data_IF_678279445690
#
_entry.id   IF_678279445690
#
_cell.length_a   1.000
_cell.length_b   1.000
_cell.length_c   1.000
_cell.angle_alpha   90.00
_cell.angle_beta   90.00
_cell.angle_gamma   90.00
#
_symmetry.space_group_name_H-M   'P 1'
#
loop_
_entity.id
_entity.type
_entity.pdbx_description
1 polymer ?
#
# COMPACT_ATOMS: atom_id res chain seq x y z
N UNK A 1 -1.39 -6.75 25.13
CA UNK A 1 -2.59 -7.98 25.09
C UNK A 1 -3.48 -7.52 23.27
N UNK A 2 -4.01 -8.44 23.21
CA UNK A 2 -4.42 -8.47 21.68
C UNK A 2 -5.34 -7.03 21.47
N UNK A 3 -5.72 -6.63 22.24
CA UNK A 3 -6.56 -5.00 21.98
C UNK A 3 -5.84 -4.16 20.88
N UNK A 4 -4.47 -4.16 21.29
CA UNK A 4 -3.63 -3.27 20.72
C UNK A 4 -3.06 -3.55 19.30
N UNK A 5 -3.02 -5.19 19.27
CA UNK A 5 -3.01 -5.27 17.91
C UNK A 5 -3.88 -5.62 16.97
N UNK A 6 -5.03 -5.62 17.44
CA UNK A 6 -6.78 -5.62 17.00
C UNK A 6 -6.41 -3.93 16.28
N UNK A 7 -6.15 -2.98 17.32
CA UNK A 7 -6.32 -1.82 16.77
C UNK A 7 -5.29 -1.19 15.35
N UNK A 8 -4.02 -1.87 15.59
CA UNK A 8 -3.27 -1.65 14.78
C UNK A 8 -3.41 -2.01 13.53
N UNK A 9 -4.03 -3.55 13.68
CA UNK A 9 -4.07 -4.15 12.71
C UNK A 9 -5.49 -3.31 11.53
N UNK A 10 -6.56 -2.79 11.89
CA UNK A 10 -7.78 -1.58 11.55
C UNK A 10 -6.72 -0.91 11.03
N UNK A 11 -6.21 -0.37 11.52
CA UNK A 11 -5.58 1.08 11.37
C UNK A 11 -4.60 0.91 9.87
N UNK A 12 -4.12 -0.22 9.51
CA UNK A 12 -3.02 -1.06 8.36
C UNK A 12 -4.70 -1.01 7.29
N UNK A 13 -5.20 -1.78 7.84
CA UNK A 13 -6.56 -2.00 6.94
C UNK A 13 -7.13 -0.91 5.89
N UNK A 14 -7.44 0.17 6.83
CA UNK A 14 -7.70 1.66 6.38
C UNK A 14 -6.80 1.89 5.84
N UNK A 15 -5.81 1.85 6.09
CA UNK A 15 -4.53 3.03 5.27
C UNK A 15 -4.91 1.92 3.62
N UNK A 16 -4.20 0.87 4.01
CA UNK A 16 -4.36 -0.12 3.07
C UNK A 16 -5.30 -0.10 1.63
N UNK A 17 -6.47 0.27 2.20
CA UNK A 17 -8.16 0.50 1.31
C UNK A 17 -7.96 1.81 0.88
N UNK A 18 -7.33 3.04 1.50
CA UNK A 18 -6.89 4.19 0.60
C UNK A 18 -6.10 4.42 -0.16
N UNK A 19 -5.46 3.56 0.19
CA UNK A 19 -4.00 3.50 -0.98
C UNK A 19 -4.20 2.98 -2.41
N UNK A 20 -5.01 1.72 -2.24
CA UNK A 20 -5.95 0.77 -3.31
C UNK A 20 -6.35 1.71 -4.01
N UNK A 21 -7.40 2.63 -3.22
CA UNK A 21 -8.68 3.71 -4.14
C UNK A 21 -7.40 4.43 -4.97
N UNK A 22 -6.74 5.24 -3.92
CA UNK A 22 -5.99 6.34 -4.92
C UNK A 22 -4.94 5.76 -5.57
N UNK A 23 -4.75 4.57 -5.75
CA UNK A 23 -3.90 3.86 -6.90
C UNK A 23 -4.73 3.42 -8.01
N UNK A 24 -6.12 2.49 -7.39
CA UNK A 24 -7.08 2.64 -9.05
C UNK A 24 -6.92 3.54 -9.83
N UNK A 25 -7.14 5.08 -8.92
CA UNK A 25 -7.21 6.37 -9.92
C UNK A 25 -6.43 6.64 -10.54
N UNK A 26 -5.00 6.12 -9.87
CA UNK A 26 -3.74 6.75 -11.08
C UNK A 26 -3.80 5.48 -11.91
N UNK A 27 -4.20 4.34 -11.78
CA UNK A 27 -3.57 3.62 -13.04
C UNK A 27 -4.74 3.20 -13.72
N UNK A 28 -5.97 4.23 -13.19
CA UNK A 28 -7.51 3.61 -14.50
C UNK A 28 -7.96 2.50 -14.52
N UNK A 29 -7.87 1.66 -13.38
CA UNK A 29 -7.84 0.34 -13.14
C UNK A 29 -9.09 -0.26 -12.15
N UNK A 30 -9.63 -1.28 -11.67
CA UNK A 30 -10.45 -1.52 -10.99
C UNK A 30 -9.91 -1.09 -9.52
N UNK A 31 -10.83 -0.95 -8.54
CA UNK A 31 -10.20 -1.03 -6.87
C UNK A 31 -9.65 -2.56 -6.73
N UNK A 32 -10.42 -3.84 -7.52
CA UNK A 32 -9.82 -5.03 -7.27
C UNK A 32 -8.76 -5.01 -7.75
N UNK A 33 -8.32 -5.05 -8.86
CA UNK A 33 -7.56 -5.00 -9.92
C UNK A 33 -5.90 -3.82 -8.73
N UNK A 34 -6.42 -2.62 -8.67
CA UNK A 34 -5.51 -2.03 -8.03
C UNK A 34 -4.63 -2.87 -6.79
N UNK A 35 -5.99 -3.17 -5.43
CA UNK A 35 -5.44 -4.23 -4.78
C UNK A 35 -4.39 -5.29 -4.89
N UNK A 36 -4.63 -6.16 -6.01
CA UNK A 36 -4.06 -7.11 -5.99
C UNK A 36 -2.14 -6.38 -6.49
N UNK A 37 -2.11 -5.47 -7.53
CA UNK A 37 -1.21 -5.08 -7.83
C UNK A 37 -0.43 -4.44 -6.55
N UNK A 38 -0.70 -3.58 -5.57
CA UNK A 38 -0.25 -3.57 -4.13
C UNK A 38 -0.01 -4.29 -3.77
N UNK A 39 -0.69 -5.59 -3.54
CA UNK A 39 -0.49 -6.70 -2.57
C UNK A 39 0.63 -7.43 -3.48
N UNK A 40 1.00 -7.47 -4.31
CA UNK A 40 2.07 -8.22 -4.71
C UNK A 40 3.59 -7.22 -5.15
N UNK A 41 3.15 -5.95 -4.34
CA UNK A 41 4.01 -5.19 -5.11
C UNK A 41 5.41 -5.39 -3.81
N UNK A 42 6.79 -5.01 -3.85
CA UNK A 42 7.58 -4.95 -2.85
C UNK A 42 7.63 -3.74 -1.72
N UNK A 43 6.93 -2.90 -2.35
CA UNK A 43 6.33 -1.76 -1.80
C UNK A 43 4.88 -2.14 -0.54
N UNK A 44 4.32 -3.24 -0.87
CA UNK A 44 3.41 -3.59 -0.04
C UNK A 44 4.54 -4.05 1.11
N UNK A 45 5.17 -5.11 0.82
CA UNK A 45 6.07 -5.60 1.75
C UNK A 45 6.60 -5.07 2.90
N UNK A 46 7.25 -3.54 2.18
CA UNK A 46 8.04 -2.33 3.25
C UNK A 46 6.86 -1.94 4.04
N UNK A 47 5.95 -1.76 3.01
CA UNK A 47 4.78 -1.18 4.45
C UNK A 47 4.18 -1.95 5.20
N UNK A 48 4.32 -3.25 5.35
CA UNK A 48 4.36 -3.91 6.21
C UNK A 48 5.58 -4.71 7.20
N UNK A 49 6.44 -3.75 6.88
CA UNK A 49 7.65 -3.94 7.63
C UNK A 49 8.11 -3.00 8.09
N UNK A 50 8.25 -3.06 9.77
CA UNK A 50 8.73 -1.82 10.58
C UNK A 50 9.98 -1.02 10.73
N UNK A 51 10.87 -2.04 10.35
CA UNK A 51 12.26 -1.85 10.08
C UNK A 51 12.14 -0.93 9.29
N UNK A 52 11.55 -1.06 7.83
CA UNK A 52 11.78 0.20 6.83
C UNK A 52 11.34 1.51 6.78
N UNK A 53 10.05 1.81 8.00
CA UNK A 53 9.61 2.92 8.48
C UNK A 53 8.64 3.36 7.19
N UNK A 54 8.27 2.64 6.44
CA UNK A 54 7.74 3.17 5.28
C UNK A 54 6.04 3.23 5.45
N UNK A 55 5.47 2.77 6.53
CA UNK A 55 4.62 2.91 7.16
C UNK A 55 4.29 4.63 7.89
N UNK A 56 5.57 5.25 8.17
CA UNK A 56 5.19 6.41 8.41
C UNK A 56 5.02 6.99 7.36
N UNK A 57 5.04 7.16 6.28
CA UNK A 57 5.13 8.01 5.13
C UNK A 57 3.40 8.29 4.74
N UNK A 58 3.22 8.79 4.33
CA UNK A 58 1.45 9.34 3.74
C UNK A 58 0.94 8.41 2.46
N UNK A 59 -0.32 8.30 2.45
CA UNK A 59 -0.21 7.16 1.17
C UNK A 59 -0.22 7.83 -0.06
N UNK A 60 0.03 9.10 -0.51
CA UNK A 60 0.18 9.48 -1.86
C UNK A 60 1.58 8.86 -1.84
N UNK A 61 2.88 9.12 -0.87
CA UNK A 61 4.19 8.69 -1.23
C UNK A 61 3.87 7.19 -1.54
N UNK A 62 3.44 6.26 -0.62
CA UNK A 62 3.25 5.12 -0.96
C UNK A 62 2.62 4.79 -2.48
N UNK A 63 1.75 5.36 -3.18
CA UNK A 63 1.11 5.15 -4.07
C UNK A 63 2.39 5.41 -4.96
N UNK A 64 3.15 6.86 -5.00
CA UNK A 64 4.10 7.14 -5.70
C UNK A 64 5.46 6.00 -5.84
N UNK A 65 5.59 5.34 -4.48
CA UNK A 65 6.61 4.39 -4.71
C UNK A 65 5.79 2.90 -5.74
N UNK A 66 4.91 2.88 -5.07
CA UNK A 66 4.45 1.40 -6.44
C UNK A 66 4.35 1.63 -8.05
N UNK A 67 3.67 3.01 -7.93
CA UNK A 67 4.40 3.32 -9.20
C UNK A 67 5.33 3.39 -10.36
N UNK A 68 6.29 3.76 -9.03
CA UNK A 68 7.56 3.58 -9.81
C UNK A 68 8.28 2.68 -9.69
N UNK A 69 7.88 1.70 -8.54
CA UNK A 69 8.21 -0.20 -8.96
C UNK A 69 7.34 -0.36 -10.36
N UNK A 70 6.40 -0.43 -10.70
CA UNK A 70 5.42 -0.58 -11.65
C UNK A 70 6.65 -0.41 -12.69
N UNK A 71 7.12 0.84 -12.61
CA UNK A 71 7.83 1.31 -14.29
C UNK A 71 8.83 0.67 -14.41
N UNK A 72 9.70 0.50 -13.27
CA UNK A 72 10.85 -0.10 -13.40
C UNK A 72 10.93 -1.61 -13.56
N UNK A 73 9.53 -2.36 -13.45
CA UNK A 73 9.35 -3.57 -13.87
C UNK A 73 8.92 -4.16 -15.49
N UNK A 74 8.96 -2.89 -15.99
CA UNK A 74 8.15 -2.83 -17.50
C UNK A 74 9.40 -2.56 -18.11
N UNK A 75 10.59 -2.30 -17.63
CA UNK A 75 11.67 -2.28 -18.34
C UNK A 75 12.78 -3.77 -18.88
#
# INVERSE_FOLDING_TARGET
MSDNNIIKDIILWQRIGCITVRLSERLKVSPEKAFDIFYESDTCQRFHDPDTGLYLYGDLYIVDEVMRELQDKQR
#
